data_IF_556659122765
#
_entry.id   IF_556659122765
#
_cell.length_a   1.000
_cell.length_b   1.000
_cell.length_c   1.000
_cell.angle_alpha   90.00
_cell.angle_beta   90.00
_cell.angle_gamma   90.00
#
_symmetry.space_group_name_H-M   'P 1'
#
loop_
_entity.id
_entity.type
_entity.pdbx_description
1 polymer ?
#
# COMPACT_ATOMS: atom_id res chain seq x y z
N UNK A 1 -3.31 -8.93 -15.87
CA UNK A 1 -3.87 -7.61 -15.13
C UNK A 1 -5.28 -7.83 -14.20
N UNK A 2 -5.23 -7.43 -12.97
CA UNK A 2 -6.74 -7.39 -12.89
C UNK A 2 -7.88 -6.57 -12.81
N UNK A 3 -8.75 -7.11 -12.66
CA UNK A 3 -10.11 -6.14 -12.83
C UNK A 3 -10.09 -4.92 -11.70
N UNK A 4 -9.93 -5.06 -10.93
CA UNK A 4 -9.49 -4.36 -9.17
C UNK A 4 -8.98 -5.35 -8.39
N UNK A 5 -8.34 -4.39 -7.58
CA UNK A 5 -7.81 -4.47 -6.51
C UNK A 5 -8.28 -3.21 -5.11
N UNK A 6 -8.52 -3.75 -4.03
CA UNK A 6 -9.22 -3.07 -2.68
C UNK A 6 -7.81 -3.69 -1.66
N UNK A 7 -7.71 -2.45 -1.92
CA UNK A 7 -6.19 -1.87 -0.73
C UNK A 7 -7.13 -1.75 0.72
N UNK A 8 -6.22 -1.61 1.56
CA UNK A 8 -6.50 -1.10 3.41
C UNK A 8 -4.90 -0.55 3.64
N UNK A 9 -4.90 0.11 4.50
CA UNK A 9 -4.20 0.92 4.93
C UNK A 9 -3.77 0.94 5.98
N UNK A 10 -2.35 0.87 6.89
CA UNK A 10 -2.26 0.45 8.13
C UNK A 10 -2.10 2.17 8.84
N UNK A 11 -1.70 2.18 10.33
CA UNK A 11 -1.59 3.72 10.63
C UNK A 11 -0.18 3.79 10.04
N UNK A 12 0.80 3.13 10.35
CA UNK A 12 2.31 3.11 10.01
C UNK A 12 2.74 3.25 7.94
N UNK A 13 0.99 3.61 7.68
CA UNK A 13 0.82 4.31 6.01
C UNK A 13 1.58 2.29 4.96
N UNK A 14 1.86 1.56 5.72
CA UNK A 14 1.63 0.27 4.82
C UNK A 14 0.52 -0.02 4.35
N UNK A 15 0.32 -0.55 3.37
CA UNK A 15 -0.81 -1.71 2.43
C UNK A 15 -0.21 -2.77 1.78
N UNK A 16 -1.13 -3.63 1.55
CA UNK A 16 -1.04 -5.47 1.66
C UNK A 16 0.26 -5.78 2.40
N UNK A 17 1.12 -6.29 2.48
CA UNK A 17 2.27 -6.48 3.67
C UNK A 17 3.82 -6.03 2.93
N UNK A 18 3.28 -4.43 2.41
CA UNK A 18 4.38 -3.78 2.41
C UNK A 18 4.82 -2.65 3.37
N UNK A 19 5.48 -3.32 4.34
CA UNK A 19 5.57 -2.42 5.51
C UNK A 19 7.16 -1.58 5.41
N UNK A 20 6.60 -0.63 6.03
CA UNK A 20 8.11 0.85 6.04
C UNK A 20 9.14 -0.33 6.61
N UNK A 21 8.75 -0.79 7.79
CA UNK A 21 9.79 -2.01 8.68
C UNK A 21 10.27 -2.79 8.33
N UNK A 22 9.80 -3.25 6.72
CA UNK A 22 10.49 -4.70 6.32
C UNK A 22 12.20 -4.37 5.89
N UNK A 23 12.88 -5.14 5.42
CA UNK A 23 14.26 -5.17 5.25
C UNK A 23 13.72 -4.83 3.38
N UNK A 24 12.65 -6.29 3.03
CA UNK A 24 12.45 -6.57 1.72
C UNK A 24 11.77 -5.41 1.03
N UNK A 25 11.37 -4.33 1.64
CA UNK A 25 10.36 -2.98 0.79
C UNK A 25 10.72 -2.88 0.06
N UNK A 26 12.36 -2.53 -0.06
CA UNK A 26 12.91 -1.94 -1.35
C UNK A 26 12.50 -2.70 -2.72
N UNK A 27 12.67 -4.09 -2.10
CA UNK A 27 12.79 -5.14 -3.53
C UNK A 27 11.03 -5.44 -4.30
N UNK A 28 9.99 -5.03 -2.89
CA UNK A 28 8.75 -5.22 -2.65
C UNK A 28 8.43 -4.08 -3.72
N UNK A 29 8.86 -2.73 -3.99
CA UNK A 29 8.60 -1.47 -4.29
C UNK A 29 9.25 -1.06 -5.35
N UNK A 30 10.19 -1.87 -6.07
CA UNK A 30 10.76 -1.73 -7.33
C UNK A 30 10.05 -2.01 -8.48
N UNK A 31 10.21 -1.42 -9.63
CA UNK A 31 8.88 -1.69 -10.98
C UNK A 31 9.66 -3.33 -11.56
N UNK A 32 10.50 -3.82 -11.12
CA UNK A 32 11.31 -5.04 -11.73
C UNK A 32 10.67 -5.93 -10.85
N UNK A 33 10.22 -5.51 -9.19
CA UNK A 33 9.79 -6.78 -8.54
C UNK A 33 9.46 -7.85 -9.03
N UNK A 34 9.55 -9.73 -8.11
CA UNK A 34 8.77 -10.49 -8.43
C UNK A 34 7.27 -10.22 -8.46
N UNK A 35 6.55 -11.20 -8.64
CA UNK A 35 5.28 -10.87 -8.59
C UNK A 35 4.20 -11.03 -6.98
N UNK A 36 5.08 -11.59 -6.75
CA UNK A 36 4.82 -12.58 -5.43
C UNK A 36 6.28 -12.04 -4.62
N UNK A 37 6.47 -11.68 -3.10
CA UNK A 37 7.47 -11.95 -2.29
C UNK A 37 6.73 -11.90 -0.74
N UNK A 38 7.83 -12.70 0.36
CA UNK A 38 7.90 -12.82 1.27
C UNK A 38 8.53 -11.52 2.10
N UNK A 39 7.73 -10.96 3.20
CA UNK A 39 8.11 -9.81 4.28
C UNK A 39 8.23 -10.08 5.45
N UNK A 40 8.65 -9.70 6.75
CA UNK A 40 9.12 -9.68 7.13
C UNK A 40 9.10 -8.75 8.62
N UNK A 41 7.85 -7.88 8.80
CA UNK A 41 7.85 -7.04 9.60
C UNK A 41 8.18 -6.93 11.02
N UNK A 42 8.67 -5.86 11.50
CA UNK A 42 9.36 -5.90 12.86
C UNK A 42 8.27 -5.31 13.87
N UNK A 43 6.94 -5.17 13.38
CA UNK A 43 6.22 -4.36 13.90
C UNK A 43 5.03 -5.09 13.84
N UNK A 44 4.78 -5.97 13.68
CA UNK A 44 3.57 -6.80 13.25
C UNK A 44 3.90 -8.53 13.94
N UNK A 45 3.59 -9.53 14.19
CA UNK A 45 3.65 -10.92 14.05
C UNK A 45 3.18 -11.39 12.82
N UNK A 46 4.17 -12.47 12.31
CA UNK A 46 4.30 -13.37 11.31
C UNK A 46 5.27 -12.91 10.25
N UNK A 47 5.92 -13.67 9.54
CA UNK A 47 6.26 -13.56 8.06
C UNK A 47 4.93 -13.35 7.17
N UNK A 48 4.71 -12.26 6.37
CA UNK A 48 3.94 -12.33 5.04
C UNK A 48 4.73 -12.75 3.98
N UNK A 49 3.59 -12.57 3.26
CA UNK A 49 3.36 -12.70 1.84
C UNK A 49 2.33 -11.32 1.13
N UNK A 50 3.30 -11.20 0.40
CA UNK A 50 2.36 -10.09 -0.66
C UNK A 50 3.04 -10.10 -1.56
N UNK A 51 1.96 -9.34 -2.54
CA UNK A 51 2.14 -8.75 -3.88
C UNK A 51 2.87 -7.65 -4.35
N UNK A 52 3.63 -7.21 -5.34
CA UNK A 52 4.84 -6.80 -5.40
C UNK A 52 3.95 -5.12 -5.56
N UNK A 53 4.43 -4.26 -5.75
CA UNK A 53 3.78 -2.74 -5.76
C UNK A 53 3.62 -2.77 -7.87
N UNK A 54 4.62 -3.39 -8.21
CA UNK A 54 4.33 -3.55 -9.83
C UNK A 54 3.05 -4.48 -10.07
N UNK A 55 2.87 -5.63 -9.22
CA UNK A 55 1.51 -6.13 -9.75
C UNK A 55 0.30 -6.32 -8.81
N UNK A 56 0.40 -5.12 -8.40
CA UNK A 56 -0.68 -4.61 -7.40
C UNK A 56 -1.39 -3.53 -8.61
N UNK A 57 -0.29 -2.86 -9.40
CA UNK A 57 -0.60 -1.42 -10.34
C UNK A 57 -0.96 -2.27 -11.58
N UNK A 58 -0.37 -3.43 -11.67
CA UNK A 58 -1.18 -3.89 -13.28
C UNK A 58 -2.66 -4.58 -12.87
N UNK A 59 -3.30 -3.56 -12.60
CA UNK A 59 -4.96 -3.63 -12.52
C UNK A 59 -5.22 -2.50 -13.09
N UNK A 60 -7.27 -2.54 -13.66
CA UNK A 60 -7.84 -1.49 -14.25
C UNK A 60 -8.29 -0.31 -13.12
N UNK A 61 -8.38 -1.02 -11.81
CA UNK A 61 -9.05 -0.20 -11.15
C UNK A 61 -8.50 -0.28 -9.71
N UNK A 62 -8.04 0.79 -8.79
CA UNK A 62 -8.13 0.72 -7.46
C UNK A 62 -8.41 1.04 -6.42
N UNK A 63 -8.83 0.69 -5.35
CA UNK A 63 -10.02 1.19 -4.21
C UNK A 63 -9.25 0.93 -2.89
N UNK A 64 -8.94 1.88 -2.41
CA UNK A 64 -8.64 2.20 -0.82
C UNK A 64 -9.60 2.34 -0.05
N UNK A 65 -9.55 1.22 0.93
CA UNK A 65 -10.78 1.39 2.29
C UNK A 65 -10.36 1.76 3.04
N UNK A 66 -11.23 2.56 3.48
CA UNK A 66 -10.60 3.01 5.10
C UNK A 66 -11.82 3.06 6.31
N UNK A 67 -11.16 2.86 7.33
CA UNK A 67 -12.73 2.23 8.64
C UNK A 67 -12.21 2.95 9.71
N UNK A 68 -12.36 4.44 10.00
CA UNK A 68 -12.18 4.49 11.64
C UNK A 68 -11.56 5.85 11.70
N UNK A 69 -11.85 7.06 12.39
CA UNK A 69 -11.08 8.15 12.77
C UNK A 69 -10.22 8.60 12.55
N UNK A 70 -9.04 7.61 13.07
CA UNK A 70 -8.09 7.71 13.06
C UNK A 70 -7.53 7.78 11.56
N UNK A 71 -8.06 6.59 10.50
CA UNK A 71 -7.70 6.63 8.83
C UNK A 71 -7.46 7.83 8.34
N UNK A 72 -8.88 8.55 8.63
CA UNK A 72 -8.41 10.44 7.98
C UNK A 72 -7.02 10.75 8.01
N UNK A 73 -6.56 10.67 9.40
CA UNK A 73 -5.55 11.60 9.84
C UNK A 73 -4.52 10.74 9.15
N UNK A 74 -3.79 9.76 8.72
CA UNK A 74 -3.34 9.25 8.13
C UNK A 74 -3.34 9.12 7.09
N UNK A 75 -4.12 9.17 6.21
CA UNK A 75 -4.53 9.53 4.62
C UNK A 75 -3.93 11.14 4.62
N UNK A 76 -4.14 11.95 5.41
CA UNK A 76 -3.80 13.34 5.41
C UNK A 76 -2.23 13.43 5.60
N UNK A 77 -1.73 12.45 6.01
CA UNK A 77 -0.14 12.63 6.20
C UNK A 77 0.55 11.77 5.18
N UNK A 78 -0.62 10.60 4.42
CA UNK A 78 0.05 10.16 3.27
C UNK A 78 0.27 11.32 2.15
N UNK A 79 -0.77 11.98 1.84
CA UNK A 79 -0.97 13.00 0.65
C UNK A 79 0.09 14.22 0.73
N UNK A 80 0.31 14.48 2.00
CA UNK A 80 1.29 15.30 2.28
C UNK A 80 2.64 15.27 2.01
N UNK A 81 3.46 14.04 2.30
CA UNK A 81 4.42 13.54 1.79
C UNK A 81 4.57 12.85 0.43
N UNK A 82 6.10 12.43 0.10
CA UNK A 82 6.48 11.81 -0.86
C UNK A 82 7.16 10.47 -0.61
N UNK A 83 8.43 10.17 0.59
CA UNK A 83 8.65 9.56 0.27
C UNK A 83 7.85 7.79 0.52
N UNK A 84 7.70 6.94 -0.67
CA UNK A 84 7.41 6.07 -0.55
C UNK A 84 8.01 4.63 -0.05
N UNK A 85 8.83 4.69 0.69
CA UNK A 85 9.38 3.70 1.72
C UNK A 85 8.77 4.19 3.08
N UNK A 86 8.81 5.54 3.08
CA UNK A 86 8.32 6.03 4.55
C UNK A 86 6.71 5.55 4.99
N UNK A 87 6.16 5.84 3.64
CA UNK A 87 4.28 5.28 3.75
C UNK A 87 4.24 4.68 2.74
N UNK A 88 4.61 3.14 2.37
CA UNK A 88 3.75 2.73 1.07
C UNK A 88 2.94 2.60 0.20
N UNK A 89 1.91 3.32 0.95
CA UNK A 89 0.36 3.39 0.28
C UNK A 89 0.23 4.74 -0.40
N UNK A 90 1.52 5.47 -0.71
CA UNK A 90 1.89 7.22 -1.37
C UNK A 90 2.29 5.85 -3.10
N UNK A 91 2.98 5.01 -3.29
CA UNK A 91 3.49 4.68 -4.48
C UNK A 91 1.95 4.29 -5.32
N UNK A 92 0.67 4.09 -4.38
CA UNK A 92 -0.88 4.15 -5.39
C UNK A 92 -1.77 5.44 -5.37
N UNK A 93 -1.30 6.01 -3.76
CA UNK A 93 -2.33 7.67 -3.69
C UNK A 93 -1.38 8.31 -4.56
N UNK A 94 -0.29 8.19 -5.44
CA UNK A 94 0.45 9.96 -6.30
C UNK A 94 0.90 8.90 -8.26
N UNK A 95 0.46 8.08 -7.68
CA UNK A 95 0.54 7.64 -9.40
C UNK A 95 -0.48 7.88 -10.13
N UNK A 96 -0.76 8.18 -11.67
CA UNK A 96 -1.75 8.38 -12.35
C UNK A 96 -1.78 7.27 -13.31
N UNK A 97 -1.09 6.09 -13.40
CA UNK A 97 -1.71 5.26 -14.48
C UNK A 97 -2.81 4.01 -14.52
N UNK A 98 -3.39 4.15 -12.98
CA UNK A 98 -4.60 3.53 -12.99
C UNK A 98 -5.57 4.00 -11.88
N UNK A 99 -6.57 3.91 -12.26
CA UNK A 99 -7.42 5.07 -11.18
C UNK A 99 -7.83 4.33 -9.97
N UNK A 100 -7.94 5.67 -8.94
CA UNK A 100 -7.99 5.13 -7.58
C UNK A 100 -9.14 5.79 -6.69
N UNK A 101 -10.04 5.10 -6.52
CA UNK A 101 -11.24 5.31 -5.73
C UNK A 101 -10.80 5.16 -4.27
N UNK A 102 -10.72 6.68 -3.14
CA UNK A 102 -10.87 6.59 -1.90
C UNK A 102 -12.19 5.96 -1.11
N UNK A 103 -12.24 5.63 -0.42
CA UNK A 103 -13.89 5.18 0.30
C UNK A 103 -13.24 5.30 1.81
N UNK A 104 -14.11 6.10 2.45
CA UNK A 104 -13.44 6.09 3.83
C UNK A 104 -14.90 6.60 4.54
N UNK A 105 -15.33 5.50 5.36
CA UNK A 105 -16.10 5.93 6.60
C UNK A 105 -15.69 6.07 8.04
N UNK A 106 -16.34 7.17 9.00
CA UNK A 106 -15.98 7.16 10.24
C UNK A 106 -15.77 6.07 11.29
N UNK A 107 -17.00 5.16 10.98
CA UNK A 107 -17.81 4.24 11.52
C UNK A 107 -18.08 3.25 10.22
#
# INVERSE_FOLDING_TARGET
TFDAVILGMGEDGHTASLFPCCAELAAGMADNAPVVLATSPTTAPYQRITLSKARLLQSRQLFLHLVGSNKLAVLEQAQAGTDQLAMPIRAFLQQTAVPMVVMYSPS
#
